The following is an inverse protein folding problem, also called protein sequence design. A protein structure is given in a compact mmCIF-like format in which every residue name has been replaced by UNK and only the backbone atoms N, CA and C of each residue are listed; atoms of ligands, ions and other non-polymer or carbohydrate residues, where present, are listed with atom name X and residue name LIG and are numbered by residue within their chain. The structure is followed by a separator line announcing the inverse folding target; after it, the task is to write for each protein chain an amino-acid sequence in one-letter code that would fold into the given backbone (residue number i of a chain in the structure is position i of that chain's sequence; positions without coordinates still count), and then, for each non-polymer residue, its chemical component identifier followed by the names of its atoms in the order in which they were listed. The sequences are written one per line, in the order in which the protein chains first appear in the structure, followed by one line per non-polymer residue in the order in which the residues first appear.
data_IF_179305569597
#
_entry.id   IF_179305569597
#
_cell.length_a   1.000
_cell.length_b   1.000
_cell.length_c   1.000
_cell.angle_alpha   90.00
_cell.angle_beta   90.00
_cell.angle_gamma   90.00
#
_symmetry.space_group_name_H-M   'P 1'
#
loop_
_entity.id
_entity.type
_entity.pdbx_description
1 polymer ?
#
# COMPACT_ATOMS: atom_id res chain seq x y z
N UNK A 1 -20.27 7.23 -47.67
CA UNK A 1 -19.55 6.91 -47.12
C UNK A 1 -19.68 6.62 -45.54
N UNK A 2 -19.83 5.20 -44.90
CA UNK A 2 -20.14 4.99 -43.77
C UNK A 2 -19.19 4.97 -42.86
N UNK A 3 -18.75 5.84 -41.91
CA UNK A 3 -17.55 6.08 -41.35
C UNK A 3 -17.65 4.43 -39.97
N UNK A 4 -16.84 3.31 -40.53
CA UNK A 4 -16.99 2.44 -39.27
C UNK A 4 -16.36 3.19 -38.44
N UNK A 5 -16.99 3.00 -37.18
CA UNK A 5 -16.89 3.29 -35.97
C UNK A 5 -15.71 2.45 -35.59
N UNK A 6 -14.39 2.28 -35.30
CA UNK A 6 -13.85 1.57 -34.90
C UNK A 6 -14.15 1.01 -33.05
N UNK A 7 -15.11 0.38 -33.26
CA UNK A 7 -15.13 -0.28 -32.19
C UNK A 7 -13.77 -1.12 -31.39
N UNK A 8 -13.51 -0.25 -30.43
CA UNK A 8 -12.79 -1.25 -29.77
C UNK A 8 -13.06 -2.97 -29.32
N UNK A 9 -11.86 -3.54 -29.56
CA UNK A 9 -12.32 -5.16 -29.31
C UNK A 9 -12.64 -5.33 -28.23
N UNK A 10 -13.37 -5.25 -27.30
CA UNK A 10 -13.28 -5.14 -26.03
C UNK A 10 -13.08 -7.33 -25.82
N UNK A 11 -11.65 -7.45 -25.31
CA UNK A 11 -11.49 -9.28 -25.28
C UNK A 11 -12.62 -10.03 -23.93
N UNK A 12 -12.59 -11.37 -24.48
CA UNK A 12 -13.21 -12.13 -23.29
C UNK A 12 -12.44 -12.26 -22.47
N UNK A 13 -10.88 -12.25 -22.43
CA UNK A 13 -9.71 -11.99 -21.18
C UNK A 13 -8.70 -11.34 -21.70
N UNK A 14 -7.90 -11.60 -20.87
CA UNK A 14 -6.34 -10.86 -20.80
C UNK A 14 -5.37 -11.23 -21.50
N UNK A 15 -5.17 -12.62 -21.72
CA UNK A 15 -4.39 -13.47 -22.15
C UNK A 15 -4.49 -13.39 -24.12
N UNK A 16 -6.16 -13.29 -24.16
CA UNK A 16 -6.55 -13.11 -25.78
C UNK A 16 -6.53 -11.26 -26.66
N UNK A 17 -6.49 -10.89 -24.96
CA UNK A 17 -5.70 -9.24 -25.56
C UNK A 17 -4.38 -9.19 -25.95
N UNK A 18 -3.73 -9.40 -24.55
CA UNK A 18 -2.64 -10.02 -25.05
C UNK A 18 -1.88 -10.61 -26.38
N UNK A 19 -2.01 -11.37 -26.69
CA UNK A 19 -2.49 -12.74 -27.88
C UNK A 19 -2.70 -11.51 -29.55
N UNK A 20 -3.44 -10.56 -29.09
CA UNK A 20 -3.92 -10.64 -30.30
C UNK A 20 -3.43 -9.08 -30.84
N UNK A 21 -1.99 -8.61 -30.12
CA UNK A 21 -1.48 -7.42 -30.11
C UNK A 21 -0.78 -7.58 -31.57
N UNK A 22 -1.26 -6.70 -32.72
CA UNK A 22 -0.37 -6.17 -33.95
C UNK A 22 0.89 -5.83 -33.58
N UNK A 23 1.94 -6.54 -33.70
CA UNK A 23 3.69 -6.59 -33.14
C UNK A 23 3.97 -6.04 -34.41
N UNK A 24 3.92 -6.22 -35.66
CA UNK A 24 4.51 -5.53 -36.65
C UNK A 24 4.11 -3.98 -36.40
N UNK A 25 2.63 -3.12 -36.02
CA UNK A 25 2.02 -2.53 -36.45
C UNK A 25 3.22 -1.25 -34.77
N UNK A 26 3.01 -2.54 -33.69
CA UNK A 26 3.83 -1.69 -32.35
C UNK A 26 4.99 -1.79 -32.78
N UNK A 27 5.97 -2.42 -33.32
CA UNK A 27 7.52 -2.22 -33.57
C UNK A 27 7.19 -0.92 -34.96
N UNK A 28 6.67 -0.92 -35.98
CA UNK A 28 6.81 0.10 -36.93
C UNK A 28 6.40 1.59 -36.32
N UNK A 29 4.97 1.71 -35.24
CA UNK A 29 5.16 2.89 -34.13
C UNK A 29 6.51 3.30 -33.65
N UNK A 30 6.87 2.14 -32.97
CA UNK A 30 8.36 2.53 -31.84
C UNK A 30 9.56 2.77 -32.80
N UNK A 31 9.34 2.39 -33.96
CA UNK A 31 10.20 2.75 -34.97
C UNK A 31 10.06 4.80 -35.53
N UNK A 32 8.73 5.04 -35.83
CA UNK A 32 8.63 6.36 -36.12
C UNK A 32 8.96 7.15 -34.99
N UNK A 33 8.24 7.49 -33.75
CA UNK A 33 9.02 7.55 -32.29
C UNK A 33 10.37 8.16 -32.46
N UNK A 34 11.25 6.75 -32.43
CA UNK A 34 12.54 6.74 -32.49
C UNK A 34 13.16 8.17 -33.63
N UNK A 35 12.74 8.18 -35.03
CA UNK A 35 12.85 8.80 -35.77
C UNK A 35 12.24 10.17 -35.21
N UNK A 36 10.81 10.56 -35.17
CA UNK A 36 10.94 11.95 -34.56
C UNK A 36 11.28 12.38 -33.46
N UNK A 37 11.53 11.63 -32.75
CA UNK A 37 12.11 12.03 -30.84
C UNK A 37 13.72 11.51 -30.44
N UNK A 38 14.75 11.25 -31.22
CA UNK A 38 15.75 11.00 -31.30
C UNK A 38 16.70 11.05 -29.62
N UNK A 39 16.11 12.05 -29.09
CA UNK A 39 16.87 12.10 -27.95
C UNK A 39 15.96 12.45 -26.84
N UNK A 40 14.61 11.48 -26.93
CA UNK A 40 13.81 11.56 -25.59
C UNK A 40 13.17 10.19 -25.73
N UNK A 41 13.86 9.31 -25.32
CA UNK A 41 13.58 7.86 -25.39
C UNK A 41 12.73 7.44 -23.74
N UNK A 42 12.24 8.52 -23.38
CA UNK A 42 11.02 8.20 -22.18
C UNK A 42 9.56 8.40 -22.91
N UNK A 43 9.72 8.79 -24.14
CA UNK A 43 8.71 8.90 -25.05
C UNK A 43 8.20 8.25 -25.81
N UNK A 44 9.42 8.08 -25.91
CA UNK A 44 9.44 6.11 -27.09
C UNK A 44 8.11 5.20 -25.94
N UNK A 45 8.47 5.12 -25.11
CA UNK A 45 8.50 4.07 -24.17
C UNK A 45 7.01 4.39 -23.81
N UNK A 46 6.41 5.77 -23.83
CA UNK A 46 5.28 6.43 -23.07
C UNK A 46 4.28 5.99 -23.92
N UNK A 47 4.75 5.99 -25.30
CA UNK A 47 3.82 5.81 -26.29
C UNK A 47 3.33 4.78 -26.90
N UNK A 48 4.50 3.74 -26.60
CA UNK A 48 4.70 2.18 -27.00
C UNK A 48 3.60 1.85 -25.39
N UNK A 49 3.62 2.20 -24.13
CA UNK A 49 2.72 1.39 -23.35
C UNK A 49 1.28 2.24 -23.44
N UNK A 50 1.02 3.01 -24.23
CA UNK A 50 -0.21 4.07 -24.65
C UNK A 50 -0.91 3.28 -25.44
N UNK A 51 0.07 2.52 -26.49
CA UNK A 51 -0.49 1.78 -27.75
C UNK A 51 -0.95 0.41 -27.48
N UNK A 52 -0.32 -0.29 -26.86
CA UNK A 52 -0.34 -1.50 -25.83
C UNK A 52 -1.79 -1.04 -24.93
N UNK A 53 -1.79 -0.51 -23.88
CA UNK A 53 -2.84 -0.18 -22.90
C UNK A 53 -3.81 -0.25 -23.89
N UNK A 54 -4.15 0.66 -24.61
CA UNK A 54 -5.21 0.90 -25.50
C UNK A 54 -6.33 0.03 -26.23
N UNK A 55 -5.38 -1.32 -26.45
CA UNK A 55 -5.67 -2.17 -27.01
C UNK A 55 -6.12 -3.62 -25.81
N UNK A 56 -5.35 -3.34 -24.67
CA UNK A 56 -5.59 -4.44 -23.43
C UNK A 56 -6.92 -4.09 -23.45
N UNK A 57 -8.28 -3.94 -23.36
CA UNK A 57 -9.25 -3.93 -23.32
C UNK A 57 -10.28 -5.25 -22.92
N UNK A 58 -10.23 -5.87 -21.40
CA UNK A 58 -10.95 -7.47 -21.65
C UNK A 58 -11.25 -6.91 -20.39
N UNK A 59 -12.46 -8.17 -20.55
CA UNK A 59 -13.52 -8.41 -19.65
C UNK A 59 -12.44 -9.12 -18.29
N UNK A 60 -12.46 -8.70 -17.28
CA UNK A 60 -11.87 -9.09 -16.01
C UNK A 60 -13.31 -8.98 -15.17
N UNK A 61 -13.37 -10.16 -14.38
CA UNK A 61 -14.26 -10.12 -13.34
C UNK A 61 -13.20 -9.58 -12.18
N UNK A 62 -13.84 -9.06 -11.16
CA UNK A 62 -13.39 -8.16 -9.91
C UNK A 62 -12.21 -9.20 -9.12
N UNK A 63 -11.22 -8.87 -8.87
CA UNK A 63 -10.21 -9.39 -7.87
C UNK A 63 -9.59 -10.70 -8.83
N UNK A 64 -9.67 -10.78 -9.44
CA UNK A 64 -8.76 -12.13 -10.61
C UNK A 64 -7.01 -11.72 -10.07
N UNK A 65 -6.32 -10.87 -10.07
CA UNK A 65 -4.84 -10.78 -10.19
C UNK A 65 -4.32 -11.63 -9.26
N UNK A 66 -4.96 -11.54 -8.06
CA UNK A 66 -4.29 -12.57 -7.47
C UNK A 66 -4.37 -14.03 -7.45
N UNK A 67 -5.11 -14.84 -7.91
CA UNK A 67 -5.57 -16.03 -8.43
C UNK A 67 -4.26 -16.02 -9.79
N UNK A 68 -3.52 -15.32 -10.71
CA UNK A 68 -3.36 -15.69 -11.35
C UNK A 68 -1.60 -16.41 -11.44
N UNK A 69 -0.97 -17.15 -11.91
CA UNK A 69 0.35 -17.53 -12.09
C UNK A 69 1.21 -16.48 -12.11
N UNK A 70 2.40 -16.21 -11.52
CA UNK A 70 3.80 -15.55 -11.50
C UNK A 70 3.85 -14.86 -13.15
N UNK A 71 3.53 -13.95 -13.35
CA UNK A 71 4.29 -13.32 -14.70
C UNK A 71 2.86 -13.41 -15.79
N UNK A 72 2.03 -13.55 -15.01
CA UNK A 72 0.46 -12.89 -16.00
C UNK A 72 0.67 -11.71 -15.67
N UNK A 73 -0.06 -11.11 -16.62
CA UNK A 73 -0.06 -11.34 -18.29
C UNK A 73 0.95 -11.39 -19.24
N UNK A 74 2.04 -11.12 -18.96
CA UNK A 74 3.14 -11.07 -20.16
C UNK A 74 3.15 -12.45 -19.64
N UNK A 75 3.24 -13.69 -19.67
CA UNK A 75 2.89 -15.16 -19.72
C UNK A 75 2.08 -15.24 -20.90
N UNK A 76 1.56 -14.47 -21.25
CA UNK A 76 0.45 -14.76 -22.35
C UNK A 76 1.15 -13.82 -23.96
N UNK A 77 2.30 -12.88 -23.30
CA UNK A 77 2.94 -12.09 -24.54
C UNK A 77 3.68 -13.08 -25.38
N UNK A 78 3.37 -12.50 -26.55
CA UNK A 78 4.49 -13.40 -27.80
C UNK A 78 5.92 -12.97 -27.72
N UNK A 79 7.09 -13.72 -27.92
CA UNK A 79 8.37 -13.86 -28.26
C UNK A 79 8.54 -12.69 -28.20
N UNK A 80 8.03 -11.94 -29.91
CA UNK A 80 7.92 -10.69 -30.43
C UNK A 80 7.60 -9.63 -29.55
N UNK A 81 6.68 -9.64 -29.07
CA UNK A 81 6.33 -8.81 -28.03
C UNK A 81 7.24 -8.36 -27.11
N UNK A 82 7.47 -9.39 -26.75
CA UNK A 82 8.54 -9.42 -25.17
C UNK A 82 9.83 -8.54 -25.95
N UNK A 83 10.67 -8.93 -26.93
CA UNK A 83 11.58 -8.69 -27.75
C UNK A 83 11.78 -7.00 -28.34
N UNK A 84 10.23 -6.61 -28.36
CA UNK A 84 9.94 -5.26 -28.83
C UNK A 84 9.95 -3.95 -27.05
N UNK A 85 9.34 -4.76 -26.11
CA UNK A 85 9.62 -4.48 -24.75
C UNK A 85 10.72 -4.04 -24.11
N UNK A 86 11.44 -5.46 -24.28
CA UNK A 86 12.80 -5.39 -23.96
C UNK A 86 14.10 -4.44 -24.45
N UNK A 87 13.73 -4.25 -25.99
CA UNK A 87 14.10 -3.16 -26.89
C UNK A 87 14.23 -1.63 -26.98
N UNK A 88 12.88 -1.14 -26.17
CA UNK A 88 12.88 0.00 -25.87
C UNK A 88 13.50 0.17 -24.44
N UNK A 89 12.97 -0.52 -23.65
CA UNK A 89 14.51 -0.24 -22.88
C UNK A 89 16.01 -0.43 -23.08
N UNK A 90 16.71 -0.70 -23.87
CA UNK A 90 17.95 -0.71 -24.06
C UNK A 90 18.52 0.36 -23.73
N UNK A 91 17.99 1.97 -24.22
CA UNK A 91 18.69 2.58 -23.98
C UNK A 91 18.75 3.86 -23.05
N UNK A 92 17.87 3.38 -21.70
CA UNK A 92 17.18 4.41 -20.75
C UNK A 92 18.18 3.98 -19.70
N UNK A 93 18.46 5.19 -19.27
CA UNK A 93 19.75 5.50 -17.94
C UNK A 93 18.71 5.39 -16.99
N UNK A 94 19.13 5.08 -15.56
CA UNK A 94 18.54 5.07 -14.47
C UNK A 94 17.49 5.75 -14.01
N UNK A 95 18.05 7.23 -14.66
CA UNK A 95 16.97 8.36 -14.74
C UNK A 95 15.78 8.08 -15.21
N UNK A 96 16.16 8.12 -16.44
CA UNK A 96 14.83 7.60 -17.33
C UNK A 96 13.79 6.40 -16.79
N UNK A 97 14.53 5.41 -16.20
CA UNK A 97 14.06 4.54 -15.87
C UNK A 97 12.59 4.92 -14.37
N UNK A 98 13.43 5.63 -13.76
CA UNK A 98 12.78 6.00 -12.23
C UNK A 98 11.72 7.24 -12.87
N UNK A 99 11.83 7.53 -14.04
CA UNK A 99 10.97 8.70 -14.95
C UNK A 99 9.71 8.12 -15.38
N UNK A 100 9.89 6.69 -16.37
CA UNK A 100 8.91 5.83 -16.44
C UNK A 100 7.97 5.11 -15.38
N UNK A 101 8.82 4.57 -14.33
CA UNK A 101 8.19 4.22 -13.43
C UNK A 101 7.11 5.43 -12.41
N UNK A 102 7.78 6.30 -12.40
CA UNK A 102 6.51 7.54 -11.72
C UNK A 102 5.54 8.02 -12.46
N UNK A 103 5.67 7.69 -14.23
CA UNK A 103 4.71 7.88 -15.19
C UNK A 103 3.81 7.21 -15.08
N UNK A 104 4.29 5.45 -14.31
CA UNK A 104 3.21 4.69 -14.42
C UNK A 104 2.77 4.45 -13.26
N UNK A 105 3.33 5.06 -12.06
CA UNK A 105 2.71 5.19 -11.00
C UNK A 105 1.53 6.30 -10.65
N UNK A 106 1.79 7.21 -11.54
CA UNK A 106 0.78 8.46 -11.65
C UNK A 106 -0.53 8.02 -12.60
N UNK A 107 -0.10 6.89 -13.35
CA UNK A 107 -1.54 6.52 -14.31
C UNK A 107 -2.09 5.72 -13.61
N UNK A 108 -1.55 5.19 -12.53
CA UNK A 108 -2.71 3.75 -11.39
C UNK A 108 -2.91 4.77 -10.45
N UNK A 109 -2.69 5.68 -10.35
CA UNK A 109 -2.91 6.70 -9.17
C UNK A 109 -3.74 7.02 -9.51
N UNK A 110 -4.20 8.07 -11.02
CA UNK A 110 -5.19 8.81 -11.03
C UNK A 110 -6.70 8.11 -10.97
N UNK A 111 -6.68 6.72 -11.00
CA UNK A 111 -7.74 6.39 -10.73
C UNK A 111 -8.38 5.24 -9.19
N UNK A 112 -6.71 5.63 -8.55
CA UNK A 112 -6.76 4.79 -6.78
C UNK A 112 -6.69 5.24 -6.15
N UNK A 113 -5.35 6.52 -6.41
CA UNK A 113 -5.08 7.49 -5.27
C UNK A 113 -3.60 6.96 -5.00
N UNK A 114 -2.96 7.82 -5.42
CA UNK A 114 -1.42 7.41 -4.51
C UNK A 114 -1.12 6.70 -3.63
N UNK A 115 -1.52 7.18 -2.14
CA UNK A 115 -1.09 6.60 -1.14
C UNK A 115 -1.86 5.13 -1.27
N UNK A 116 -3.08 4.91 -1.81
CA UNK A 116 -3.32 3.21 -2.29
C UNK A 116 -2.32 2.56 -3.10
N UNK A 117 -1.86 2.99 -4.16
CA UNK A 117 -1.01 2.47 -5.00
C UNK A 117 0.28 2.16 -4.23
N UNK A 118 1.05 2.93 -2.97
CA UNK A 118 1.62 2.65 -2.40
C UNK A 118 2.01 1.11 -1.56
N UNK A 119 0.57 1.07 -0.64
CA UNK A 119 -0.17 0.02 -0.06
C UNK A 119 0.17 -1.27 -0.83
N UNK A 120 -0.88 -0.97 -2.26
CA UNK A 120 -0.70 -1.94 -2.99
C UNK A 120 0.70 -2.93 -3.34
N UNK A 121 1.22 -1.58 -4.23
CA UNK A 121 2.77 -2.17 -5.17
C UNK A 121 3.89 -2.36 -4.25
N UNK A 122 3.66 -1.69 -3.56
CA UNK A 122 5.54 -1.24 -2.85
C UNK A 122 5.33 -1.59 -1.07
N UNK A 123 4.48 -1.89 -0.90
CA UNK A 123 4.38 -2.87 0.81
C UNK A 123 4.93 -4.27 0.63
N UNK A 124 4.28 -5.02 -0.57
CA UNK A 124 5.18 -6.10 -0.58
C UNK A 124 6.92 -6.25 -1.12
N UNK A 125 7.14 -4.82 -1.69
CA UNK A 125 8.41 -4.61 -1.74
C UNK A 125 9.72 -4.31 -1.29
N UNK A 126 8.70 -3.79 0.08
CA UNK A 126 9.57 -3.80 1.43
C UNK A 126 10.51 -4.95 1.97
N UNK A 127 9.88 -5.73 1.70
CA UNK A 127 10.87 -7.31 1.54
C UNK A 127 12.05 -7.84 1.02
N UNK A 128 12.09 -6.95 -0.53
CA UNK A 128 13.09 -7.10 -1.21
C UNK A 128 14.02 -5.55 -0.69
N UNK A 129 15.58 -6.28 -0.47
CA UNK A 129 16.45 -5.41 0.03
C UNK A 129 16.94 -4.53 -0.69
N UNK A 130 16.93 -4.66 -2.04
CA UNK A 130 17.49 -3.73 -3.22
C UNK A 130 16.26 -2.39 -3.39
N UNK A 131 15.54 -2.68 -3.44
CA UNK A 131 13.96 -1.82 -3.76
C UNK A 131 13.59 -1.14 -1.95
N UNK A 132 13.53 -1.78 -0.92
CA UNK A 132 13.20 -1.14 0.65
C UNK A 132 13.79 0.30 0.62
N UNK A 133 14.85 0.65 0.16
CA UNK A 133 15.35 2.06 0.19
C UNK A 133 14.13 3.00 -0.80
N UNK A 134 14.07 2.81 -1.79
CA UNK A 134 13.36 3.68 -2.79
C UNK A 134 11.74 3.42 -2.01
N UNK A 135 11.50 2.01 -1.80
CA UNK A 135 10.01 2.42 -1.24
C UNK A 135 9.79 2.88 0.26
N UNK A 136 10.63 3.18 0.75
CA UNK A 136 10.45 3.86 1.61
C UNK A 136 11.14 5.57 1.55
N UNK A 137 11.71 5.78 0.83
CA UNK A 137 11.76 7.17 0.34
C UNK A 137 10.91 7.83 -0.87
N UNK A 138 9.85 6.91 -1.55
CA UNK A 138 8.68 7.06 -2.12
C UNK A 138 7.72 7.53 -0.68
N UNK A 139 7.17 6.69 0.25
CA UNK A 139 6.67 7.00 1.64
C UNK A 139 6.70 8.11 2.32
N UNK A 140 7.98 8.37 2.42
CA UNK A 140 8.29 10.12 2.72
C UNK A 140 7.98 10.99 1.65
N UNK A 141 8.16 11.14 0.60
CA UNK A 141 7.66 12.19 -0.20
C UNK A 141 6.17 12.03 -0.32
N UNK A 142 5.73 10.94 -0.46
CA UNK A 142 4.09 10.97 -0.22
C UNK A 142 3.51 11.51 0.60
N UNK A 143 4.08 10.94 1.99
CA UNK A 143 3.00 11.73 3.49
C UNK A 143 4.05 12.88 3.49
N UNK A 144 4.71 13.68 3.05
CA UNK A 144 5.02 15.13 3.21
C UNK A 144 4.06 15.92 1.98
N UNK A 145 3.98 15.69 1.19
CA UNK A 145 2.92 16.30 -0.80
C UNK A 145 1.59 15.96 0.09
N UNK A 146 1.14 15.06 1.08
CA UNK A 146 -0.97 14.87 1.36
C UNK A 146 -0.66 15.19 3.12
N UNK A 147 -0.26 16.34 3.29
CA UNK A 147 -0.66 17.28 4.77
C UNK A 147 -1.76 17.02 5.00
N UNK A 148 -3.00 17.35 4.21
CA UNK A 148 -3.84 17.13 3.79
C UNK A 148 -4.86 15.50 4.52
N UNK A 149 -5.21 15.10 5.78
CA UNK A 149 -5.79 14.45 5.95
C UNK A 149 -7.09 13.50 5.32
N UNK A 150 -7.23 14.12 4.84
CA UNK A 150 -8.49 13.81 3.95
C UNK A 150 -8.87 12.90 2.98
N UNK A 151 -7.83 13.08 2.46
CA UNK A 151 -7.57 12.07 1.09
C UNK A 151 -7.13 10.69 1.50
N UNK A 152 -6.70 10.38 2.58
CA UNK A 152 -5.86 8.96 2.61
C UNK A 152 -7.26 8.08 3.78
N UNK A 153 -8.39 8.82 4.24
CA UNK A 153 -8.73 8.47 5.09
C UNK A 153 -9.36 7.39 4.11
N UNK A 154 -10.44 6.01 4.75
CA UNK A 154 -10.86 4.69 4.30
C UNK A 154 -10.00 3.98 3.29
N UNK A 155 -8.51 4.76 2.98
CA UNK A 155 -7.56 4.15 1.98
C UNK A 155 -6.82 3.02 3.36
N UNK A 156 -6.08 3.80 4.11
CA UNK A 156 -5.50 2.94 5.12
C UNK A 156 -6.53 2.33 6.28
N UNK A 157 -6.34 1.35 6.12
CA UNK A 157 -7.36 0.27 7.30
C UNK A 157 -6.78 -0.54 8.23
N UNK A 158 -6.57 -1.30 8.92
CA UNK A 158 -5.72 -2.08 10.01
C UNK A 158 -4.95 -2.71 9.01
N UNK A 159 -5.58 -3.56 7.78
CA UNK A 159 -5.12 -4.56 6.68
C UNK A 159 -3.78 -4.07 6.32
N UNK A 160 -4.02 -2.36 6.27
CA UNK A 160 -3.13 -2.35 5.52
C UNK A 160 -2.20 -1.44 6.99
N UNK A 161 -2.60 -0.45 7.39
CA UNK A 161 -1.40 -0.25 8.19
C UNK A 161 -0.82 -0.60 9.20
N UNK A 162 -1.20 -1.94 9.74
CA UNK A 162 -0.32 -2.92 10.72
C UNK A 162 0.68 -3.60 10.12
N UNK A 163 0.93 -4.45 9.13
CA UNK A 163 2.22 -4.58 7.90
C UNK A 163 3.32 -3.93 8.11
N UNK A 164 2.37 -2.43 7.89
CA UNK A 164 3.75 -1.40 8.07
C UNK A 164 4.29 -1.29 9.63
N UNK A 165 3.86 -1.08 10.71
CA UNK A 165 4.22 -1.43 12.02
C UNK A 165 5.40 -2.79 12.35
N UNK A 166 4.60 -3.82 11.67
CA UNK A 166 5.50 -5.06 11.70
C UNK A 166 6.68 -4.91 10.87
N UNK A 167 7.12 -4.42 9.83
CA UNK A 167 7.97 -4.13 9.09
C UNK A 167 8.82 -3.21 9.99
N UNK A 168 8.51 -1.80 10.37
CA UNK A 168 8.94 -1.16 11.09
C UNK A 168 9.95 -1.82 12.60
N UNK A 169 8.91 -2.27 13.28
CA UNK A 169 9.43 -3.01 14.46
C UNK A 169 9.92 -4.47 14.87
N UNK A 170 8.91 -5.44 13.90
CA UNK A 170 9.49 -6.67 14.59
C UNK A 170 10.99 -7.20 13.84
N UNK A 171 11.34 -7.98 14.85
CA UNK A 171 12.87 -8.63 14.28
C UNK A 171 12.65 -9.54 13.27
N UNK A 172 13.81 -9.85 12.76
CA UNK A 172 13.64 -10.89 12.03
C UNK A 172 12.58 -11.01 10.60
N UNK A 173 12.26 -9.44 9.99
CA UNK A 173 12.04 -9.59 8.49
C UNK A 173 12.96 -8.86 7.66
N UNK A 174 13.08 -8.76 6.80
CA UNK A 174 13.83 -8.41 5.05
C UNK A 174 14.03 -7.06 5.49
N UNK A 175 13.59 -6.37 6.13
CA UNK A 175 13.73 -5.08 5.72
C UNK A 175 15.12 -4.70 6.79
N UNK A 176 15.89 -3.49 6.29
CA UNK A 176 17.08 -3.31 6.43
C UNK A 176 16.93 -2.45 7.60
N UNK A 177 17.91 -2.39 9.23
CA UNK A 177 17.70 -1.86 10.35
C UNK A 177 17.02 0.07 10.27
N UNK A 178 17.88 0.60 9.46
CA UNK A 178 18.13 2.09 8.97
C UNK A 178 16.66 2.39 8.55
N UNK A 179 16.29 1.74 7.78
CA UNK A 179 15.21 1.36 6.62
C UNK A 179 13.43 1.23 7.83
N UNK A 180 13.76 0.43 8.64
CA UNK A 180 12.82 0.25 10.26
C UNK A 180 12.99 1.38 10.86
N UNK A 181 13.69 2.18 10.84
CA UNK A 181 14.02 3.05 11.77
C UNK A 181 13.22 4.64 11.22
N UNK A 182 13.64 4.96 9.37
CA UNK A 182 12.93 5.73 8.43
C UNK A 182 10.89 4.77 8.63
N UNK A 183 10.86 4.18 8.32
CA UNK A 183 9.16 3.96 8.45
C UNK A 183 8.56 4.02 9.44
N UNK A 184 9.17 3.37 10.83
CA UNK A 184 8.72 3.61 12.09
C UNK A 184 8.88 5.13 12.82
N UNK A 185 9.31 6.43 11.94
CA UNK A 185 9.51 7.69 11.84
C UNK A 185 7.76 7.85 11.11
N UNK A 186 7.78 6.89 10.15
CA UNK A 186 6.20 7.41 9.36
C UNK A 186 5.23 6.90 9.99
N UNK A 187 4.78 6.14 11.11
CA UNK A 187 4.04 5.51 11.33
C UNK A 187 2.80 6.41 12.45
N UNK A 188 3.53 7.12 12.81
CA UNK A 188 2.23 8.38 13.81
C UNK A 188 1.28 9.30 12.76
N UNK A 189 2.29 9.28 11.47
CA UNK A 189 1.30 10.48 10.36
C UNK A 189 0.62 9.16 9.76
N UNK A 190 0.85 8.13 9.00
CA UNK A 190 -0.12 7.12 8.53
C UNK A 190 -1.26 6.64 9.65
N UNK A 191 -0.68 6.41 10.88
CA UNK A 191 -2.27 6.69 11.83
C UNK A 191 -2.84 7.74 11.84
N UNK A 192 -2.28 8.95 11.62
CA UNK A 192 -3.02 10.01 11.68
C UNK A 192 -4.01 9.99 9.92
N UNK A 193 -3.43 9.67 8.99
CA UNK A 193 -4.31 9.69 7.83
C UNK A 193 -5.61 8.07 8.06
N UNK A 194 -5.12 7.34 8.79
CA UNK A 194 -6.22 5.93 8.95
C UNK A 194 -7.01 6.73 9.57
N UNK A 195 -7.15 7.00 10.84
CA UNK A 195 -8.25 7.54 11.64
C UNK A 195 -8.36 8.68 10.83
N UNK A 196 -7.96 9.72 10.31
CA UNK A 196 -8.56 10.97 9.62
C UNK A 196 -9.70 12.09 10.37
N UNK A 197 -10.49 12.48 10.34
CA UNK A 197 -11.32 13.42 11.30
C UNK A 197 -12.35 12.80 12.41
N UNK A 198 -12.06 11.62 12.12
CA UNK A 198 -12.98 10.38 12.83
C UNK A 198 -11.86 9.51 13.88
N UNK A 199 -11.14 9.69 14.17
CA UNK A 199 -10.17 9.01 15.30
C UNK A 199 -11.07 8.84 16.75
N UNK A 200 -11.91 9.17 16.90
CA UNK A 200 -13.05 8.87 18.26
C UNK A 200 -13.77 7.86 17.91
N UNK A 201 -14.30 7.66 16.65
CA UNK A 201 -15.16 6.80 16.47
C UNK A 201 -14.72 5.29 15.40
N UNK A 202 -13.27 5.57 15.16
CA UNK A 202 -12.92 4.65 14.43
C UNK A 202 -11.83 3.73 14.93
N UNK A 203 -11.27 3.85 16.04
CA UNK A 203 -10.26 3.42 17.10
C UNK A 203 -10.58 2.02 17.34
N UNK A 204 -11.80 1.72 17.62
CA UNK A 204 -12.03 0.48 17.78
C UNK A 204 -12.21 -0.24 16.71
N UNK A 205 -11.99 -0.39 15.49
CA UNK A 205 -11.72 -0.77 14.67
C UNK A 205 -10.10 -1.47 14.14
N UNK A 206 -9.55 -1.04 14.99
CA UNK A 206 -7.64 -0.82 15.03
C UNK A 206 -7.59 -1.57 16.17
N UNK A 207 -8.25 -1.46 17.46
CA UNK A 207 -7.83 -2.46 18.77
C UNK A 207 -7.68 -3.47 19.18
N UNK A 208 -8.30 -4.39 17.93
CA UNK A 208 -7.98 -5.93 17.89
C UNK A 208 -6.53 -5.97 17.63
N UNK A 209 -6.47 -5.47 16.66
CA UNK A 209 -4.71 -5.43 15.49
C UNK A 209 -3.82 -5.19 16.52
N UNK A 210 -4.12 -3.94 17.35
CA UNK A 210 -2.97 -3.04 18.32
C UNK A 210 -2.89 -4.48 19.25
N UNK A 211 -3.70 -4.90 20.31
CA UNK A 211 -4.05 -5.62 21.25
C UNK A 211 -3.39 -7.27 20.81
N UNK A 212 -3.10 -7.50 19.56
CA UNK A 212 -3.27 -9.02 19.02
C UNK A 212 -1.56 -8.95 18.70
N UNK A 213 -1.20 -7.80 18.50
CA UNK A 213 0.42 -7.77 18.67
C UNK A 213 1.39 -7.32 20.03
N UNK A 214 0.31 -6.88 20.88
CA UNK A 214 1.43 -6.51 22.46
C UNK A 214 1.59 -8.19 23.11
N UNK A 215 2.03 -8.97 22.10
CA UNK A 215 2.97 -10.03 23.10
C UNK A 215 3.98 -10.28 23.87
N UNK A 216 4.23 -10.73 24.69
CA UNK A 216 5.35 -11.08 25.91
C UNK A 216 6.70 -10.64 24.41
N UNK A 217 6.89 -10.67 23.97
CA UNK A 217 7.93 -11.48 23.02
C UNK A 217 8.30 -9.69 21.61
N UNK A 218 7.10 -8.92 22.17
CA UNK A 218 7.21 -7.40 21.46
C UNK A 218 7.99 -6.81 22.03
N UNK A 219 8.66 -6.19 21.04
CA UNK A 219 10.49 -5.40 20.85
C UNK A 219 9.98 -4.07 21.98
N UNK A 220 10.91 -3.65 22.94
CA UNK A 220 9.83 -2.42 23.58
C UNK A 220 9.75 -1.18 22.63
N UNK A 221 10.36 -0.86 21.88
CA UNK A 221 10.53 0.23 20.96
C UNK A 221 8.87 0.13 20.49
N UNK A 222 7.90 -1.09 19.86
CA UNK A 222 6.43 -1.86 19.27
C UNK A 222 5.65 -1.57 20.72
N UNK A 223 6.17 -2.22 21.66
CA UNK A 223 5.47 -2.21 22.66
C UNK A 223 5.47 -0.72 23.24
N UNK A 224 5.99 0.40 23.49
CA UNK A 224 5.87 1.58 24.11
C UNK A 224 4.18 1.53 23.01
N UNK A 225 4.90 1.57 21.73
CA UNK A 225 3.67 2.81 20.68
C UNK A 225 2.31 1.70 20.80
N UNK A 226 2.13 0.69 20.79
CA UNK A 226 1.12 -0.19 21.30
C UNK A 226 0.28 -0.17 22.84
N UNK A 227 1.11 0.06 23.82
CA UNK A 227 0.34 0.61 24.54
C UNK A 227 0.01 1.88 24.82
N UNK A 228 0.83 3.02 23.91
CA UNK A 228 -0.05 4.26 23.67
C UNK A 228 -1.28 4.12 22.54
N UNK A 229 -1.02 3.55 22.00
CA UNK A 229 -2.41 3.62 20.94
C UNK A 229 -3.44 2.96 21.54
N UNK A 230 -3.37 1.99 22.52
CA UNK A 230 -4.40 0.82 23.17
C UNK A 230 -4.72 1.74 24.21
N UNK A 231 -4.29 2.54 25.33
CA UNK A 231 -4.84 3.93 25.52
C UNK A 231 -5.49 4.61 25.17
N UNK A 232 -5.16 5.33 24.30
CA UNK A 232 -5.75 6.51 23.67
C UNK A 232 -7.10 5.79 22.91
N UNK A 233 -7.18 4.86 22.66
CA UNK A 233 -8.39 3.86 21.92
C UNK A 233 -9.43 3.54 23.54
N UNK A 234 -8.97 3.29 24.69
CA UNK A 234 -9.88 3.06 25.77
C UNK A 234 -10.13 3.82 26.01
N UNK A 235 -9.41 5.28 26.24
CA UNK A 235 -10.14 6.56 26.95
C UNK A 235 -10.88 7.42 25.50
N UNK A 236 -10.45 7.33 24.32
CA UNK A 236 -11.66 8.16 23.42
C UNK A 236 -12.40 7.48 23.09
N UNK A 237 -12.90 6.38 22.52
CA UNK A 237 -13.68 5.29 22.04
C UNK A 237 -14.44 4.25 22.63
N UNK A 238 -15.61 4.43 23.35
CA UNK A 238 -16.76 3.90 24.26
C UNK A 238 -16.33 2.39 23.93
N UNK A 239 -16.54 2.45 22.60
CA UNK A 239 -16.63 0.55 22.06
C UNK A 239 -15.40 -0.18 22.30
N UNK A 240 -14.18 0.64 22.08
CA UNK A 240 -13.17 -0.45 22.89
C UNK A 240 -13.04 -1.07 23.83
N UNK A 241 -13.86 -0.54 24.93
CA UNK A 241 -14.15 -1.03 26.04
C UNK A 241 -14.92 -3.08 25.84
N UNK A 242 -15.90 -2.58 24.45
CA UNK A 242 -16.89 -3.56 24.70
C UNK A 242 -16.19 -4.54 23.93
N UNK A 243 -15.32 -4.04 22.61
CA UNK A 243 -14.56 -5.01 22.05
C UNK A 243 -13.53 -5.52 23.03
N UNK A 244 -13.29 -4.87 23.76
CA UNK A 244 -11.70 -5.36 24.42
C UNK A 244 -12.45 -6.30 25.48
N UNK A 245 -13.73 -6.08 26.30
CA UNK A 245 -14.24 -7.36 26.59
C UNK A 245 -14.26 -9.16 26.49
N UNK A 246 -15.25 -8.67 24.68
CA UNK A 246 -14.99 -9.73 24.00
C UNK A 246 -13.64 -10.63 23.67
N UNK A 247 -13.04 -9.96 23.64
CA UNK A 247 -11.23 -10.44 23.40
C UNK A 247 -10.28 -10.78 24.39
N UNK A 248 -11.21 -10.23 25.62
CA UNK A 248 -10.29 -10.74 26.77
C UNK A 248 -9.79 -12.25 27.21
N UNK A 249 -10.74 -12.91 26.37
CA UNK A 249 -10.61 -14.80 27.00
C UNK A 249 -9.58 -15.00 25.92
N UNK A 250 -9.51 -14.31 24.20
CA UNK A 250 -8.74 -14.80 23.40
C UNK A 250 -6.98 -14.09 23.06
N UNK A 251 -7.20 -13.15 23.82
CA UNK A 251 -6.13 -12.50 24.32
C UNK A 251 -5.33 -12.01 25.65
N UNK A 252 -5.44 -12.92 26.33
CA UNK A 252 -5.15 -13.18 27.90
C UNK A 252 -3.62 -12.47 28.58
N UNK A 253 -2.80 -13.19 27.60
CA UNK A 253 -1.20 -12.10 27.92
C UNK A 253 -1.23 -11.03 27.80
N UNK A 254 -1.78 -10.84 26.37
CA UNK A 254 -1.95 -9.30 26.09
C UNK A 254 -2.63 -8.78 26.59
N UNK A 255 -3.52 -8.79 27.26
CA UNK A 255 -4.23 -8.10 28.03
C UNK A 255 -3.73 -7.92 29.30
N UNK A 256 -2.87 -8.63 29.85
CA UNK A 256 -2.34 -8.80 31.11
C UNK A 256 -1.26 -7.98 31.40
N UNK A 257 -0.45 -7.54 29.72
CA UNK A 257 0.55 -6.60 29.60
C UNK A 257 -0.18 -5.78 29.35
N UNK A 258 -1.03 -5.16 29.03
CA UNK A 258 -2.16 -3.49 29.02
C UNK A 258 -2.32 -3.39 30.65
N UNK A 259 -2.97 -4.44 31.48
CA UNK A 259 -3.03 -3.90 32.36
C UNK A 259 -2.00 -3.73 33.58
N UNK A 260 -1.43 -4.50 33.93
CA UNK A 260 0.04 -4.47 34.16
C UNK A 260 0.43 -2.98 34.36
N UNK A 261 0.64 -2.51 33.04
CA UNK A 261 1.00 -1.32 32.52
C UNK A 261 0.27 -0.04 32.97
N UNK A 262 -1.33 -0.38 33.12
CA UNK A 262 -2.28 0.63 33.65
C UNK A 262 -2.12 0.79 35.10
N UNK A 263 -1.86 -0.37 35.56
CA UNK A 263 -1.91 -0.41 37.37
C UNK A 263 -0.32 0.55 37.71
N UNK A 264 0.85 0.22 36.82
CA UNK A 264 1.87 0.74 36.82
C UNK A 264 1.85 2.40 36.98
N UNK A 265 1.51 2.68 36.20
CA UNK A 265 1.21 4.10 35.05
C UNK A 265 -0.22 5.02 36.14
N UNK A 266 -0.89 4.16 36.91
CA UNK A 266 -2.37 4.66 37.26
C UNK A 266 -2.14 6.14 37.65
N UNK A 267 -1.62 6.64 38.49
CA UNK A 267 -1.48 8.01 38.83
C UNK A 267 -1.67 9.05 37.81
N UNK A 268 -0.67 8.89 36.52
CA UNK A 268 -0.65 9.77 35.31
C UNK A 268 -1.68 9.43 34.26
N UNK A 269 -2.38 8.01 34.43
CA UNK A 269 -3.55 7.81 33.25
C UNK A 269 -4.87 7.67 33.84
N UNK A 270 -4.87 8.24 35.03
CA UNK A 270 -6.55 8.38 35.59
C UNK A 270 -7.07 9.23 35.09
N UNK A 271 -7.10 10.74 34.71
CA UNK A 271 -7.25 11.32 34.66
C UNK A 271 -8.31 11.52 33.01
N UNK A 272 -7.21 10.93 31.68
CA UNK A 272 -7.38 9.98 30.66
C UNK A 272 -8.58 9.30 30.41
N UNK A 273 -8.46 8.27 31.68
CA UNK A 273 -9.23 7.23 31.85
C UNK A 273 -10.60 6.97 32.31
N UNK A 274 -11.22 8.25 32.97
CA UNK A 274 -12.28 8.58 33.48
C UNK A 274 -13.46 8.16 32.73
N UNK A 275 -13.50 7.74 31.03
CA UNK A 275 -14.34 7.25 30.41
C UNK A 275 -14.15 6.15 31.11
N UNK A 276 -13.22 5.14 30.67
CA UNK A 276 -13.26 3.80 31.24
C UNK A 276 -13.91 3.10 32.22
N UNK A 277 -12.83 4.43 32.88
CA UNK A 277 -13.64 3.87 34.90
C UNK A 277 -15.06 4.12 34.97
N UNK A 278 -15.94 4.83 34.59
CA UNK A 278 -17.17 4.85 34.75
C UNK A 278 -18.05 3.42 33.80
N UNK A 279 -17.61 3.20 33.18
CA UNK A 279 -17.76 2.27 32.16
C UNK A 279 -17.46 0.49 33.10
N UNK A 280 -16.50 1.15 33.85
CA UNK A 280 -16.16 -0.30 34.68
C UNK A 280 -17.02 0.24 36.18
N UNK A 281 -17.74 0.67 36.36
CA UNK A 281 -18.33 0.46 37.64
C UNK A 281 -19.86 0.46 37.47
N UNK A 282 -20.52 0.77 36.38
CA UNK A 282 -22.01 0.02 35.99
C UNK A 282 -21.96 -0.83 35.86
N UNK A 283 -21.02 -2.18 36.43
CA UNK A 283 -21.23 -3.54 36.46
C UNK A 283 -21.18 -4.03 37.94
#
# INVERSE_FOLDING_TARGET
MKRKAMKCPFHPSMERAVASLDVANLRGALHRDKEEHPTCPCEWVKNLAFEINSRLQAFEPENVLCSHPVGYPLRAASKDLKTVMKASFRHLSPVHLENIFEHCLDKIAASTGKIAVWFILMLPALGVKRLSGYTVSYLEQLLRMHQNHKQGFGVIGPKELFPVLDYAYMPNNSLPIRQQKRLASLFGTLKNIAYGDHRKTLQHCYFPSYLSRLTVSCPMAMKSELLQDLLDCLAEDQKCFLIWKQLYRCYTEQTNVLLKHVLENWDHLRAKMVSFLSLLSLE
#
